data_IF_741335996600
#
_entry.id   IF_741335996600
#
_cell.length_a   1.000
_cell.length_b   1.000
_cell.length_c   1.000
_cell.angle_alpha   90.00
_cell.angle_beta   90.00
_cell.angle_gamma   90.00
#
_symmetry.space_group_name_H-M   'P 1'
#
loop_
_entity.id
_entity.type
_entity.pdbx_description
1 polymer ?
#
# COMPACT_ATOMS: atom_id res chain seq x y z
N UNK A 1 -19.10 3.82 -0.75
CA UNK A 1 -17.66 3.30 -0.62
C UNK A 1 -17.13 3.78 1.42
N UNK A 2 -16.36 2.68 2.19
CA UNK A 2 -15.64 2.90 3.38
C UNK A 2 -14.30 2.64 2.40
N UNK A 3 -13.62 4.17 2.91
CA UNK A 3 -12.33 4.49 3.16
C UNK A 3 -11.85 3.65 4.44
N UNK A 4 -11.41 2.72 4.75
CA UNK A 4 -10.92 2.75 6.02
C UNK A 4 -9.67 3.15 6.43
N UNK A 5 -9.21 4.27 7.00
CA UNK A 5 -8.08 4.57 6.90
C UNK A 5 -7.80 5.89 6.23
N UNK A 6 -8.55 7.13 6.71
CA UNK A 6 -8.51 8.13 5.38
C UNK A 6 -7.15 9.11 5.62
N UNK A 7 -5.52 8.30 6.10
CA UNK A 7 -4.62 9.05 5.54
C UNK A 7 -4.37 9.37 4.28
N UNK A 8 -3.04 9.72 3.99
CA UNK A 8 -2.70 10.29 2.38
C UNK A 8 -3.17 9.55 1.42
N UNK A 9 -3.14 7.98 1.62
CA UNK A 9 -3.69 7.23 0.85
C UNK A 9 -4.45 6.82 0.64
N UNK A 10 -5.61 6.52 1.17
CA UNK A 10 -6.90 6.41 1.59
C UNK A 10 -7.66 7.53 1.17
N UNK A 11 -7.55 8.82 2.08
CA UNK A 11 -7.85 9.94 1.33
C UNK A 11 -7.72 10.57 -0.38
N UNK A 12 -6.17 9.99 -1.02
CA UNK A 12 -6.24 10.39 -2.25
C UNK A 12 -7.08 9.42 -2.79
N UNK A 13 -7.33 8.28 -3.26
CA UNK A 13 -8.41 7.39 -3.60
C UNK A 13 -9.71 7.48 -3.50
N UNK A 14 -10.22 7.50 -2.36
CA UNK A 14 -11.62 7.94 -1.77
C UNK A 14 -11.92 9.25 -2.14
N UNK A 15 -10.80 10.20 -1.92
CA UNK A 15 -11.49 11.48 -2.79
C UNK A 15 -11.37 11.90 -3.73
N UNK A 16 -10.50 10.91 -4.86
CA UNK A 16 -11.02 10.90 -6.26
C UNK A 16 -12.10 10.37 -6.79
N UNK A 17 -12.79 9.35 -5.92
CA UNK A 17 -14.12 8.18 -6.08
C UNK A 17 -15.20 9.79 -5.96
N UNK A 18 -15.12 10.28 -4.61
CA UNK A 18 -15.89 11.35 -4.18
C UNK A 18 -16.28 12.23 -4.94
N UNK A 19 -15.18 13.01 -5.89
CA UNK A 19 -15.21 13.99 -6.83
C UNK A 19 -16.15 13.46 -7.70
N UNK A 20 -16.11 12.40 -7.83
CA UNK A 20 -16.71 11.43 -9.26
C UNK A 20 -17.79 11.28 -9.32
N UNK A 21 -18.31 11.84 -7.91
CA UNK A 21 -19.93 11.29 -7.75
C UNK A 21 -20.30 10.30 -6.77
N UNK A 22 -19.21 9.43 -6.33
CA UNK A 22 -19.51 8.60 -5.16
C UNK A 22 -19.98 8.74 -4.20
N UNK A 23 -20.61 7.98 -3.11
CA UNK A 23 -20.88 8.24 -1.87
C UNK A 23 -19.40 7.53 -1.13
N UNK A 24 -19.03 8.47 -0.40
CA UNK A 24 -17.86 7.77 0.42
C UNK A 24 -17.93 8.57 1.78
N UNK A 25 -17.52 7.62 2.79
CA UNK A 25 -17.47 7.54 4.15
C UNK A 25 -15.79 7.21 4.31
N UNK A 26 -15.36 8.52 5.16
CA UNK A 26 -14.06 8.60 5.34
C UNK A 26 -14.03 7.88 6.61
N UNK A 27 -13.25 6.83 7.31
CA UNK A 27 -12.65 6.39 8.52
C UNK A 27 -11.44 7.13 8.90
N UNK A 28 -11.78 8.26 9.57
CA UNK A 28 -10.69 9.17 10.27
C UNK A 28 -10.94 9.24 12.08
N UNK A 29 -10.05 9.66 12.42
CA UNK A 29 -9.64 10.62 13.43
C UNK A 29 -9.19 11.79 14.05
N UNK A 30 -9.49 12.26 15.41
CA UNK A 30 -9.14 12.95 15.78
C UNK A 30 -9.22 14.54 14.93
N UNK A 31 -8.26 15.50 15.15
CA UNK A 31 -8.50 16.64 14.52
C UNK A 31 -8.50 16.72 12.68
N UNK A 32 -7.98 15.17 12.14
CA UNK A 32 -8.24 15.15 10.27
C UNK A 32 -9.89 14.64 10.89
N UNK A 33 -10.46 13.84 11.24
CA UNK A 33 -11.90 13.77 10.94
C UNK A 33 -12.91 14.83 11.41
N UNK A 34 -12.25 15.68 12.62
CA UNK A 34 -13.15 17.05 12.99
C UNK A 34 -13.56 18.09 11.57
N UNK A 35 -11.83 18.09 11.04
CA UNK A 35 -11.79 18.56 10.07
C UNK A 35 -12.27 18.64 9.06
N UNK A 36 -12.47 17.54 8.61
CA UNK A 36 -13.14 16.67 7.14
C UNK A 36 -14.65 16.98 7.39
N UNK A 37 -14.97 16.84 8.53
CA UNK A 37 -16.89 16.76 8.64
C UNK A 37 -17.50 18.38 8.50
N UNK A 38 -16.28 19.20 9.39
CA UNK A 38 -16.33 20.67 9.31
C UNK A 38 -16.04 21.58 8.11
N UNK A 39 -15.15 21.10 7.16
CA UNK A 39 -14.45 22.07 5.74
C UNK A 39 -14.61 21.11 4.73
N UNK A 40 -14.79 19.77 4.42
CA UNK A 40 -14.69 18.96 3.49
C UNK A 40 -13.10 18.18 3.53
N UNK A 41 -13.03 17.38 2.91
CA UNK A 41 -11.65 16.77 2.32
C UNK A 41 -10.84 17.81 0.99
N UNK A 42 -9.75 18.36 1.83
CA UNK A 42 -9.05 19.04 0.31
C UNK A 42 -8.01 18.16 -0.10
N UNK A 43 -8.00 18.00 -1.15
CA UNK A 43 -6.83 17.59 -1.87
C UNK A 43 -6.56 18.26 -2.98
N UNK A 44 -4.49 18.29 -2.31
CA UNK A 44 -3.75 19.06 -3.42
C UNK A 44 -3.14 18.34 -4.13
N UNK A 45 -3.38 17.73 -5.57
CA UNK A 45 -2.47 16.73 -6.28
C UNK A 45 -1.89 17.48 -7.56
N UNK A 46 -0.81 16.88 -7.88
CA UNK A 46 0.11 17.47 -9.27
C UNK A 46 -0.65 16.56 -10.35
N UNK A 47 -1.35 15.53 -9.96
CA UNK A 47 -2.06 14.56 -10.81
C UNK A 47 -3.47 14.68 -11.63
N UNK A 48 -4.27 15.14 -10.54
CA UNK A 48 -5.55 14.88 -10.76
C UNK A 48 -6.14 16.82 -10.66
N UNK A 49 -5.23 17.78 -10.09
CA UNK A 49 -5.42 18.86 -10.10
C UNK A 49 -5.87 19.20 -8.11
N UNK A 50 -5.95 20.55 -7.75
CA UNK A 50 -6.65 20.95 -6.36
C UNK A 50 -8.00 20.71 -6.70
N UNK A 51 -8.60 20.21 -5.18
CA UNK A 51 -9.94 20.06 -4.88
C UNK A 51 -10.40 20.08 -3.76
N UNK A 52 -11.16 20.59 -3.55
CA UNK A 52 -12.39 20.19 -2.27
C UNK A 52 -13.69 19.61 -2.77
N UNK A 53 -13.70 18.26 -1.68
CA UNK A 53 -14.76 17.25 -1.89
C UNK A 53 -15.73 17.37 -0.15
N UNK A 54 -16.86 17.37 -0.45
CA UNK A 54 -17.68 17.29 0.68
C UNK A 54 -17.92 15.50 0.56
N UNK A 55 -17.89 15.04 1.74
CA UNK A 55 -17.84 13.54 2.48
C UNK A 55 -17.97 13.27 3.39
N UNK A 56 -18.45 12.45 3.62
CA UNK A 56 -18.82 12.00 5.21
C UNK A 56 -17.59 11.23 5.74
N UNK A 57 -17.73 11.94 7.36
CA UNK A 57 -16.48 11.54 7.98
C UNK A 57 -16.97 10.48 9.16
N UNK A 58 -16.44 9.68 9.83
CA UNK A 58 -16.70 8.87 11.15
C UNK A 58 -15.57 8.38 11.60
N UNK A 59 -15.29 8.13 12.87
CA UNK A 59 -14.37 7.12 13.66
C UNK A 59 -15.33 6.14 14.41
N UNK A 60 -16.25 6.03 14.46
CA UNK A 60 -17.50 4.95 14.51
C UNK A 60 -17.72 4.05 13.38
N UNK A 61 -17.09 2.54 12.75
CA UNK A 61 -17.23 1.67 11.56
C UNK A 61 -18.43 1.15 12.08
N UNK A 62 -19.29 1.04 13.35
CA UNK A 62 -20.44 0.37 13.11
C UNK A 62 -21.65 1.34 12.78
N UNK A 63 -21.48 2.82 12.37
CA UNK A 63 -22.36 3.44 12.03
C UNK A 63 -22.48 3.30 10.27
N UNK A 64 -21.54 2.83 9.83
CA UNK A 64 -21.36 2.69 8.17
C UNK A 64 -22.06 1.65 8.22
N UNK A 65 -22.91 1.79 7.14
CA UNK A 65 -24.23 0.80 6.82
C UNK A 65 -22.99 -0.05 5.66
N UNK A 66 -24.10 -1.19 5.18
CA UNK A 66 -23.47 -1.61 3.58
C UNK A 66 -22.53 -0.82 2.72
N UNK A 67 -21.89 -1.24 2.50
CA UNK A 67 -20.93 -0.33 1.12
C UNK A 67 -20.60 -1.45 -0.21
N UNK A 68 -20.37 -0.93 -1.33
CA UNK A 68 -20.28 -1.45 -2.63
C UNK A 68 -18.64 -1.77 -2.63
N UNK A 69 -18.00 -1.13 -2.08
CA UNK A 69 -16.65 -0.42 -1.86
C UNK A 69 -16.04 -0.50 -0.44
N UNK A 70 -14.66 -1.22 -0.18
CA UNK A 70 -13.90 -1.33 1.00
C UNK A 70 -12.51 -0.56 0.49
N UNK A 71 -12.17 0.41 0.95
CA UNK A 71 -10.76 0.83 0.34
C UNK A 71 -9.60 0.77 1.84
N UNK A 72 -9.15 -0.22 2.16
CA UNK A 72 -8.71 -0.62 3.33
C UNK A 72 -7.06 -0.27 2.75
N UNK A 73 -6.97 0.88 4.06
CA UNK A 73 -5.51 1.90 4.12
C UNK A 73 -5.15 2.64 5.48
N UNK A 74 -5.05 1.85 6.24
CA UNK A 74 -4.64 2.02 7.55
C UNK A 74 -3.24 1.54 7.77
N UNK A 75 -2.60 2.01 8.28
CA UNK A 75 -1.13 1.49 8.64
C UNK A 75 -1.36 -0.08 9.44
N UNK A 76 -0.07 -0.66 9.08
CA UNK A 76 0.29 -1.77 9.10
C UNK A 76 -0.31 -1.91 11.13
N UNK A 77 0.08 -1.33 12.02
CA UNK A 77 0.35 -1.59 13.22
C UNK A 77 -1.83 -1.41 13.72
N UNK A 78 -2.71 -0.39 12.64
CA UNK A 78 -3.78 -0.82 13.16
C UNK A 78 -4.96 -1.82 12.28
N UNK A 79 -4.54 -2.68 11.83
CA UNK A 79 -4.78 -3.88 10.35
C UNK A 79 -5.36 -4.38 11.43
N UNK A 80 -4.87 -5.57 12.34
CA UNK A 80 -6.34 -6.20 13.40
C UNK A 80 -7.43 -5.59 13.93
N UNK A 81 -6.98 -3.83 14.86
CA UNK A 81 -8.04 -3.39 15.31
C UNK A 81 -8.87 -3.17 13.91
N UNK A 82 -8.55 -2.79 13.43
CA UNK A 82 -9.38 -1.72 11.95
C UNK A 82 -10.19 -3.56 11.57
N UNK A 83 -9.47 -4.72 11.10
CA UNK A 83 -10.27 -5.54 10.56
C UNK A 83 -11.62 -6.37 11.94
N UNK A 84 -11.39 -5.96 13.20
CA UNK A 84 -12.04 -6.24 14.30
C UNK A 84 -13.66 -4.81 14.35
N UNK A 85 -12.90 -3.98 14.47
CA UNK A 85 -14.28 -2.75 14.12
C UNK A 85 -15.20 -3.02 12.90
N UNK A 86 -14.36 -3.27 11.91
CA UNK A 86 -15.35 -3.86 10.55
C UNK A 86 -16.38 -5.10 10.87
N UNK A 87 -15.70 -5.97 11.15
CA UNK A 87 -16.29 -7.20 11.62
C UNK A 87 -17.57 -6.82 12.63
N UNK A 88 -17.25 -5.89 13.31
CA UNK A 88 -18.61 -5.08 14.51
C UNK A 88 -19.86 -4.90 13.54
N UNK A 89 -19.19 -4.59 12.48
CA UNK A 89 -20.57 -3.37 12.05
C UNK A 89 -21.13 -4.18 10.62
N UNK A 90 -22.16 -3.85 9.85
CA UNK A 90 -22.46 -4.22 9.18
C UNK A 90 -22.16 -4.33 7.56
N UNK A 91 -20.57 -3.08 7.86
CA UNK A 91 -20.47 -2.56 6.40
C UNK A 91 -19.72 -3.62 5.29
N UNK A 92 -19.75 -4.92 5.37
CA UNK A 92 -19.31 -5.91 4.15
C UNK A 92 -20.49 -6.97 4.33
N UNK A 93 -21.44 -6.83 2.91
CA UNK A 93 -21.98 -7.51 2.55
C UNK A 93 -22.28 -8.14 1.45
N UNK A 94 -23.17 -9.09 0.97
CA UNK A 94 -23.93 -9.42 -0.24
C UNK A 94 -22.71 -8.39 -1.40
N UNK A 95 -21.95 -8.51 -2.02
CA UNK A 95 -21.22 -8.06 -3.20
C UNK A 95 -20.43 -6.83 -3.24
N UNK A 96 -19.95 -7.06 -1.62
CA UNK A 96 -19.18 -5.55 -1.46
C UNK A 96 -17.96 -6.07 -1.67
N UNK A 97 -17.28 -5.45 -2.29
CA UNK A 97 -15.49 -5.61 -2.46
C UNK A 97 -14.88 -5.34 -1.45
N UNK A 98 -13.51 -5.41 -1.38
CA UNK A 98 -12.51 -4.96 -0.49
C UNK A 98 -11.14 -5.18 -0.82
N UNK A 99 -10.39 -4.16 -1.06
CA UNK A 99 -9.39 -3.86 -1.95
C UNK A 99 -8.19 -3.29 -0.74
N UNK A 100 -6.82 -3.68 -0.94
CA UNK A 100 -6.35 -2.57 0.38
C UNK A 100 -5.06 -2.21 -0.32
N UNK A 101 -4.56 -1.16 0.04
CA UNK A 101 -4.05 -0.48 -0.06
C UNK A 101 -2.50 -0.51 0.94
N UNK A 102 -2.58 -0.98 1.15
CA UNK A 102 -1.51 -1.42 2.43
C UNK A 102 -0.13 -1.67 1.16
N UNK A 103 1.43 -1.44 1.79
CA UNK A 103 2.17 -2.62 1.35
C UNK A 103 2.49 -3.76 1.96
N UNK A 104 2.99 -4.56 1.34
CA UNK A 104 3.26 -6.25 1.61
C UNK A 104 2.51 -7.07 0.85
N UNK A 105 1.85 -8.14 1.69
CA UNK A 105 1.32 -9.26 1.21
C UNK A 105 0.54 -10.18 2.09
N UNK A 106 0.47 -9.62 3.23
CA UNK A 106 -0.43 -10.07 4.53
C UNK A 106 -2.26 -9.49 4.77
N UNK A 107 -1.96 -8.34 3.73
CA UNK A 107 -3.39 -7.77 4.04
C UNK A 107 -4.82 -8.34 3.59
N UNK A 108 -4.38 -9.19 2.17
CA UNK A 108 -5.27 -10.28 1.36
C UNK A 108 -5.72 -11.24 2.12
N UNK A 109 -4.44 -12.15 2.93
CA UNK A 109 -4.85 -13.01 3.32
C UNK A 109 -5.97 -12.61 5.05
N UNK A 110 -5.46 -11.36 5.46
CA UNK A 110 -6.06 -11.13 6.31
C UNK A 110 -7.69 -10.51 6.65
N UNK A 111 -7.93 -10.15 5.23
CA UNK A 111 -9.10 -9.76 4.95
C UNK A 111 -10.01 -10.75 4.69
N UNK A 112 -9.31 -11.91 4.02
CA UNK A 112 -9.88 -13.10 3.01
C UNK A 112 -10.48 -13.87 4.92
N UNK A 113 -9.38 -14.32 5.62
CA UNK A 113 -10.25 -14.79 6.93
C UNK A 113 -11.10 -14.41 7.69
N UNK A 114 -11.35 -13.13 7.36
CA UNK A 114 -12.07 -12.22 8.45
C UNK A 114 -13.47 -12.17 8.07
N UNK A 115 -13.61 -11.87 6.11
CA UNK A 115 -14.37 -11.64 5.63
C UNK A 115 -14.83 -12.25 4.84
N UNK A 116 -14.18 -13.16 4.04
CA UNK A 116 -14.39 -14.33 3.01
C UNK A 116 -13.66 -14.18 1.93
N UNK A 117 -12.80 -15.09 0.79
CA UNK A 117 -12.29 -14.81 -0.08
C UNK A 117 -13.15 -14.20 -0.89
N UNK A 118 -14.34 -14.23 -1.23
CA UNK A 118 -15.20 -14.09 -2.33
C UNK A 118 -15.38 -12.09 -1.86
N UNK A 119 -14.99 -11.44 -0.79
CA UNK A 119 -14.69 -9.84 -0.84
C UNK A 119 -13.94 -9.51 -1.14
N UNK A 120 -12.75 -9.80 -1.23
CA UNK A 120 -11.64 -9.65 -1.55
C UNK A 120 -10.85 -9.69 -2.70
N UNK A 121 -10.54 -8.35 -3.13
CA UNK A 121 -9.87 -8.80 -4.49
C UNK A 121 -8.33 -8.14 -3.96
N UNK A 122 -7.29 -8.90 -4.59
CA UNK A 122 -5.83 -8.56 -4.81
C UNK A 122 -5.35 -6.66 -5.13
N UNK A 123 -4.63 -5.74 -4.55
CA UNK A 123 -4.62 -5.13 -5.43
C UNK A 123 -3.52 -4.06 -5.07
N UNK A 124 -2.67 -3.55 -6.05
CA UNK A 124 -1.25 -2.85 -5.60
C UNK A 124 -1.63 -1.25 -6.00
N UNK A 125 -1.09 -0.30 -5.25
CA UNK A 125 -1.09 1.03 -4.53
C UNK A 125 -0.31 1.86 -4.81
N UNK A 126 0.01 2.32 -5.63
CA UNK A 126 1.17 3.57 -6.01
C UNK A 126 0.84 4.87 -5.70
N UNK A 127 1.18 5.36 -5.16
CA UNK A 127 0.57 7.26 -4.88
C UNK A 127 1.88 7.52 -3.49
N UNK A 128 2.21 8.80 -3.92
CA UNK A 128 2.88 9.28 -2.73
C UNK A 128 2.08 10.61 -2.36
N UNK A 129 1.13 10.26 -1.27
CA UNK A 129 0.40 11.18 -0.72
C UNK A 129 0.57 11.19 0.87
N UNK A 130 0.53 12.23 1.45
CA UNK A 130 0.66 12.81 2.87
C UNK A 130 -0.65 13.89 3.24
N UNK A 131 -1.19 13.37 4.64
CA UNK A 131 -1.73 14.86 5.17
C UNK A 131 -0.30 15.66 5.87
N UNK A 132 -0.90 16.79 5.73
CA UNK A 132 -0.21 18.09 5.36
C UNK A 132 -0.36 19.17 6.84
N UNK A 133 -1.85 18.95 6.93
CA UNK A 133 -2.86 19.34 8.03
C UNK A 133 -4.15 18.78 8.06
N UNK A 134 -4.84 19.02 8.90
CA UNK A 134 -5.77 18.41 9.34
C UNK A 134 -7.19 18.65 8.41
N UNK A 135 -7.73 17.97 7.58
CA UNK A 135 -8.58 17.84 6.44
C UNK A 135 -7.68 17.91 5.19
N UNK A 136 -6.86 18.10 5.02
CA UNK A 136 -5.66 18.29 3.61
C UNK A 136 -4.51 17.40 3.55
N UNK A 137 -4.67 16.71 2.35
CA UNK A 137 -3.80 15.90 1.97
C UNK A 137 -3.72 16.04 0.68
N UNK A 138 -1.93 15.99 0.55
CA UNK A 138 -0.68 16.61 -0.93
C UNK A 138 -0.08 15.15 -1.07
N UNK A 139 -0.75 14.84 -2.54
CA UNK A 139 -0.35 14.46 -3.27
C UNK A 139 1.30 14.82 -3.97
N UNK A 140 2.09 14.43 -3.84
CA UNK A 140 3.75 15.36 -4.66
C UNK A 140 3.90 14.66 -5.31
N UNK A 141 4.14 13.08 -5.65
CA UNK A 141 4.71 12.30 -6.49
C UNK A 141 4.10 10.67 -6.92
N UNK A 142 4.80 9.82 -7.41
CA UNK A 142 4.21 8.64 -7.61
C UNK A 142 3.30 8.45 -9.01
N UNK A 143 2.34 7.71 -9.56
CA UNK A 143 1.47 7.68 -10.86
C UNK A 143 0.06 7.44 -10.51
N UNK A 144 0.09 7.81 -9.13
CA UNK A 144 -1.43 7.59 -8.47
C UNK A 144 -1.93 6.23 -9.04
N UNK A 145 -1.54 5.15 -9.48
CA UNK A 145 -1.88 3.80 -10.03
C UNK A 145 -2.55 2.72 -9.05
N UNK A 146 -3.32 2.06 -9.53
CA UNK A 146 -4.29 1.11 -8.72
C UNK A 146 -4.15 -0.10 -9.81
N UNK A 147 -3.72 -1.14 -9.15
CA UNK A 147 -3.92 -2.48 -10.15
C UNK A 147 -4.58 -3.39 -9.40
N UNK A 148 -5.77 -3.85 -9.79
CA UNK A 148 -6.86 -4.96 -9.18
C UNK A 148 -6.91 -5.85 -9.80
N UNK A 149 -7.10 -7.11 -9.48
CA UNK A 149 -7.27 -8.63 -9.71
C UNK A 149 -8.12 -9.21 -8.76
N UNK A 150 -8.63 -10.11 -9.05
CA UNK A 150 -9.22 -11.71 -8.39
C UNK A 150 -8.28 -12.11 -7.93
N UNK A 151 -8.41 -12.38 -6.74
CA UNK A 151 -7.04 -13.03 -5.75
C UNK A 151 -7.14 -15.38 -6.40
N UNK A 152 -8.13 -15.17 -6.76
CA UNK A 152 -8.27 -16.47 -7.80
C UNK A 152 -7.49 -16.62 -8.99
N UNK A 153 -7.24 -15.21 -9.62
CA UNK A 153 -6.90 -15.26 -10.99
C UNK A 153 -7.94 -15.30 -12.09
N UNK A 154 -7.55 -14.61 -13.59
CA UNK A 154 -8.36 -14.17 -14.06
C UNK A 154 -9.02 -13.18 -13.67
N UNK A 155 -10.25 -12.36 -15.28
CA UNK A 155 -11.11 -11.49 -15.26
C UNK A 155 -12.17 -11.51 -14.56
N UNK A 156 -12.70 -10.88 -14.32
CA UNK A 156 -14.20 -10.92 -13.89
C UNK A 156 -14.62 -9.65 -14.16
N UNK A 157 -16.05 -9.45 -13.82
CA UNK A 157 -17.20 -8.10 -14.29
C UNK A 157 -17.06 -7.12 -13.20
N UNK A 158 -16.58 -7.96 -11.90
CA UNK A 158 -17.00 -6.45 -10.92
C UNK A 158 -15.56 -6.89 -10.86
N UNK A 159 -13.94 -6.93 -11.14
CA UNK A 159 -12.75 -6.12 -11.35
C UNK A 159 -12.96 -5.11 -12.25
N UNK A 160 -13.74 -5.58 -13.88
CA UNK A 160 -13.18 -4.44 -14.54
C UNK A 160 -14.36 -3.56 -14.01
N UNK A 161 -15.66 -3.53 -13.97
CA UNK A 161 -16.81 -2.41 -13.23
C UNK A 161 -15.98 -1.46 -12.36
N UNK A 162 -15.03 -2.15 -11.75
CA UNK A 162 -14.42 -1.26 -10.49
C UNK A 162 -13.48 -0.11 -11.17
N UNK A 163 -12.12 -1.07 -12.29
CA UNK A 163 -11.25 -0.11 -12.95
C UNK A 163 -12.27 0.78 -13.43
N UNK A 164 -13.34 0.76 -14.19
CA UNK A 164 -13.70 1.33 -14.83
C UNK A 164 -14.11 2.96 -14.07
N UNK A 165 -15.22 2.30 -12.52
CA UNK A 165 -15.27 3.81 -12.17
C UNK A 165 -13.59 4.45 -11.06
N UNK A 166 -12.73 3.60 -11.76
CA UNK A 166 -11.62 4.09 -10.75
C UNK A 166 -10.69 5.35 -12.24
N UNK A 167 -11.07 4.64 -12.95
CA UNK A 167 -10.28 5.44 -14.02
C UNK A 167 -11.57 7.08 -14.38
N UNK A 168 -12.61 6.63 -14.50
CA UNK A 168 -13.42 7.65 -14.63
C UNK A 168 -13.21 9.07 -13.27
N UNK A 169 -12.70 8.22 -12.55
CA UNK A 169 -12.36 9.61 -11.28
C UNK A 169 -10.82 10.39 -11.45
N UNK A 170 -10.38 9.54 -12.34
CA UNK A 170 -9.17 9.93 -12.92
C UNK A 170 -7.77 9.48 -12.32
N UNK A 171 -8.08 7.97 -11.84
CA UNK A 171 -7.04 7.42 -10.98
C UNK A 171 -6.89 6.53 -12.53
N UNK A 172 -5.54 6.45 -12.37
CA UNK A 172 -4.66 5.59 -13.44
C UNK A 172 -4.62 3.63 -12.72
N UNK A 173 -6.29 3.29 -13.02
CA UNK A 173 -6.40 2.17 -12.98
C UNK A 173 -6.42 0.95 -13.79
N UNK A 174 -6.21 0.26 -13.72
CA UNK A 174 -6.02 -1.50 -14.42
C UNK A 174 -6.32 -2.78 -13.69
N UNK A 175 -6.81 -3.62 -14.75
CA UNK A 175 -7.42 -4.85 -14.18
C UNK A 175 -5.55 -6.09 -14.35
N UNK A 176 -5.55 -6.71 -13.62
CA UNK A 176 -4.76 -7.73 -13.66
C UNK A 176 -4.81 -9.23 -13.86
N UNK A 177 -4.96 -10.21 -14.58
CA UNK A 177 -5.49 -11.23 -14.41
C UNK A 177 -4.33 -12.04 -13.75
N UNK A 178 -3.31 -11.34 -13.10
CA UNK A 178 -2.58 -12.40 -12.13
C UNK A 178 -1.93 -11.72 -11.34
N UNK A 179 -3.09 -11.13 -10.56
CA UNK A 179 -2.66 -10.29 -9.21
C UNK A 179 -1.35 -10.87 -8.55
N UNK A 180 -1.45 -12.12 -7.62
CA UNK A 180 -0.96 -12.47 -7.08
C UNK A 180 0.84 -12.21 -7.73
N UNK A 181 0.84 -12.00 -8.76
CA UNK A 181 2.31 -11.40 -9.89
C UNK A 181 2.85 -10.18 -9.57
N UNK A 182 1.66 -9.35 -9.47
CA UNK A 182 1.66 -7.52 -9.01
C UNK A 182 2.00 -7.55 -7.38
N UNK A 183 1.34 -8.30 -7.11
CA UNK A 183 1.68 -7.95 -5.73
C UNK A 183 3.31 -8.14 -4.98
N UNK A 184 3.36 -9.56 -5.40
CA UNK A 184 5.34 -9.96 -5.02
C UNK A 184 6.33 -9.34 -5.66
N UNK A 185 5.70 -8.84 -6.95
CA UNK A 185 6.79 -7.92 -7.94
C UNK A 185 7.12 -6.56 -6.97
N UNK A 186 5.48 -5.97 -6.82
CA UNK A 186 5.46 -5.02 -5.65
C UNK A 186 6.52 -5.28 -4.27
N UNK A 187 5.85 -5.96 -3.87
CA UNK A 187 6.63 -6.59 -2.58
C UNK A 187 8.19 -6.79 -2.76
N UNK A 188 8.82 -7.16 -3.56
CA UNK A 188 10.23 -7.30 -4.13
C UNK A 188 11.15 -6.11 -3.87
N UNK A 189 10.28 -5.44 -4.93
CA UNK A 189 10.79 -3.87 -5.42
C UNK A 189 10.65 -3.04 -4.08
N UNK A 190 9.46 -3.16 -3.22
CA UNK A 190 9.46 -1.84 -1.77
C UNK A 190 10.36 -2.77 -0.90
N UNK A 191 10.55 -4.09 -0.68
CA UNK A 191 11.45 -4.21 0.12
C UNK A 191 12.93 -3.96 -0.02
N UNK A 192 13.45 -3.65 -1.45
CA UNK A 192 14.80 -3.33 -1.30
C UNK A 192 14.98 -1.16 -1.57
N UNK A 193 13.47 -0.90 -1.92
CA UNK A 193 13.65 0.23 -2.32
C UNK A 193 13.84 0.85 -0.07
N UNK A 194 12.40 0.52 -0.08
CA UNK A 194 12.40 0.86 1.37
C UNK A 194 13.82 0.88 2.68
N UNK A 195 13.42 -0.46 2.01
CA UNK A 195 14.62 -1.46 3.20
C UNK A 195 16.48 -0.17 2.93
N UNK A 196 16.79 -0.13 1.86
CA UNK A 196 17.73 -0.07 1.58
C UNK A 196 18.25 1.84 1.71
N UNK A 197 17.16 2.00 1.24
CA UNK A 197 17.03 3.62 1.44
C UNK A 197 16.70 4.26 2.76
N UNK A 198 15.90 3.49 3.76
CA UNK A 198 15.96 3.65 5.13
C UNK A 198 17.69 3.22 6.26
N UNK A 199 17.72 1.82 5.23
CA UNK A 199 19.25 1.71 6.21
C UNK A 199 20.25 2.52 6.00
N UNK A 200 20.38 2.97 4.84
CA UNK A 200 21.66 4.14 4.58
C UNK A 200 20.96 5.67 4.58
N UNK A 201 19.94 5.90 4.84
CA UNK A 201 19.19 7.19 4.97
C UNK A 201 19.73 8.28 3.85
N UNK A 202 19.89 7.14 2.66
CA UNK A 202 20.15 7.94 1.07
C UNK A 202 19.06 7.67 0.32
N UNK A 203 19.01 8.63 -0.53
CA UNK A 203 17.92 8.20 -1.71
C UNK A 203 19.09 7.16 -3.04
N UNK A 204 17.99 6.48 -3.88
CA UNK A 204 18.52 5.21 -4.73
C UNK A 204 19.99 5.70 -5.15
N UNK A 205 19.39 6.83 -5.93
CA UNK A 205 20.85 7.61 -6.92
C UNK A 205 22.47 7.59 -6.06
N UNK A 206 22.27 8.00 -4.72
CA UNK A 206 23.83 7.44 -3.95
C UNK A 206 23.82 6.08 -3.86
N UNK A 207 22.98 5.53 -3.80
CA UNK A 207 22.81 3.81 -3.68
C UNK A 207 23.69 3.08 -4.58
N UNK A 208 23.14 3.29 -5.82
CA UNK A 208 23.42 2.82 -6.71
C UNK A 208 25.09 3.72 -7.48
N UNK A 209 25.59 4.57 -7.05
CA UNK A 209 26.70 5.18 -7.19
C UNK A 209 27.56 4.44 -6.76
N UNK A 210 27.54 3.53 -5.55
CA UNK A 210 28.44 2.52 -4.91
C UNK A 210 28.24 1.69 -5.27
N UNK A 211 29.08 0.32 -5.70
CA UNK A 211 28.88 -1.39 -6.17
C UNK A 211 28.69 -1.93 -5.23
N UNK A 212 29.30 -2.01 -4.16
CA UNK A 212 28.34 -2.63 -2.53
C UNK A 212 26.93 -2.53 -2.13
N UNK A 213 26.91 -1.39 -2.60
CA UNK A 213 24.94 -0.75 -1.80
C UNK A 213 24.48 -1.08 -3.28
N UNK A 214 24.53 -1.55 -4.16
CA UNK A 214 24.34 -2.02 -5.53
C UNK A 214 24.39 -3.53 -5.45
N UNK A 215 25.03 -3.75 -5.39
CA UNK A 215 25.27 -5.64 -5.29
C UNK A 215 24.15 -5.94 -3.74
N UNK A 216 24.23 -5.44 -2.38
CA UNK A 216 23.31 -5.62 -1.42
C UNK A 216 21.81 -5.09 -2.34
N UNK A 217 21.37 -4.24 -3.01
CA UNK A 217 20.06 -3.96 -3.36
C UNK A 217 19.89 -4.91 -4.13
N UNK A 218 20.62 -5.48 -5.18
CA UNK A 218 20.39 -7.41 -5.83
C UNK A 218 20.49 -8.02 -4.78
N UNK A 219 20.81 -8.19 -4.01
CA UNK A 219 20.57 -8.85 -2.91
C UNK A 219 19.45 -9.20 -2.31
N UNK A 220 18.77 -8.10 -1.65
CA UNK A 220 17.49 -7.96 -1.24
C UNK A 220 16.77 -8.34 -2.32
N UNK A 221 16.19 -7.95 -3.21
CA UNK A 221 15.59 -8.58 -4.77
C UNK A 221 15.50 -9.86 -4.75
N UNK A 222 16.35 -10.37 -5.16
CA UNK A 222 16.55 -12.13 -4.97
C UNK A 222 16.10 -12.81 -4.13
N UNK A 223 16.78 -12.18 -2.83
CA UNK A 223 16.36 -13.19 -1.49
C UNK A 223 14.46 -13.37 -1.42
N UNK A 224 13.91 -11.62 -1.73
CA UNK A 224 12.34 -11.69 -1.94
C UNK A 224 12.11 -12.87 -3.38
N UNK A 225 12.10 -12.54 -4.33
CA UNK A 225 11.99 -13.52 -5.54
C UNK A 225 12.34 -15.11 -5.19
N UNK A 226 13.54 -15.47 -4.05
CA UNK A 226 13.38 -16.43 -3.81
C UNK A 226 12.14 -17.06 -2.71
N UNK A 227 12.11 -16.08 -1.94
CA UNK A 227 10.99 -16.61 -0.96
C UNK A 227 9.61 -16.46 -1.66
N UNK A 228 9.28 -15.66 -2.76
CA UNK A 228 8.16 -15.82 -3.68
C UNK A 228 7.64 -16.90 -4.62
N UNK A 229 9.17 -17.73 -4.43
CA UNK A 229 9.19 -18.75 -5.60
C UNK A 229 8.58 -20.14 -4.85
N UNK A 230 9.04 -19.75 -3.68
CA UNK A 230 8.88 -21.31 -2.48
C UNK A 230 6.96 -20.85 -1.82
N UNK A 231 6.53 -19.54 -2.37
CA UNK A 231 5.16 -19.21 -2.06
C UNK A 231 4.43 -19.62 -3.69
N UNK A 232 4.83 -20.14 -4.63
CA UNK A 232 4.61 -20.59 -5.48
C UNK A 232 4.21 -19.47 -6.36
N UNK A 233 4.97 -18.03 -6.57
CA UNK A 233 4.74 -16.82 -7.59
C UNK A 233 6.32 -17.09 -7.95
N UNK A 234 5.95 -17.33 -9.25
CA UNK A 234 7.30 -17.59 -10.42
C UNK A 234 8.24 -16.58 -10.48
N UNK A 235 8.84 -15.69 -9.74
CA UNK A 235 9.60 -14.51 -10.43
C UNK A 235 10.71 -15.09 -10.82
N UNK A 236 11.20 -14.80 -11.92
CA UNK A 236 12.24 -15.13 -12.78
C UNK A 236 13.12 -14.13 -12.26
N UNK A 237 14.81 -14.88 -12.41
CA UNK A 237 16.04 -13.96 -12.18
C UNK A 237 16.08 -12.74 -12.97
N UNK A 238 15.12 -12.91 -14.72
CA UNK A 238 15.08 -11.98 -15.88
C UNK A 238 14.04 -10.61 -14.71
N UNK A 239 13.19 -11.11 -14.31
CA UNK A 239 12.44 -10.26 -13.65
C UNK A 239 12.90 -9.40 -12.78
N UNK A 240 13.59 -9.73 -11.62
CA UNK A 240 15.00 -9.67 -10.78
C UNK A 240 15.75 -8.09 -11.39
N UNK A 241 16.04 -8.32 -12.21
CA UNK A 241 17.49 -7.65 -13.11
C UNK A 241 16.42 -7.27 -13.88
N UNK A 242 15.38 -7.53 -14.16
CA UNK A 242 14.70 -6.17 -14.84
C UNK A 242 14.29 -4.58 -13.78
N UNK A 243 13.68 -5.41 -12.74
CA UNK A 243 13.71 -4.32 -11.31
C UNK A 243 14.56 -3.89 -11.06
N UNK A 244 15.73 -4.45 -11.11
CA UNK A 244 16.99 -3.46 -10.46
C UNK A 244 17.33 -2.91 -11.93
N UNK A 245 17.17 -2.79 -13.34
CA UNK A 245 17.32 -2.02 -14.21
C UNK A 245 16.33 -0.74 -14.31
N UNK A 246 15.01 -0.82 -13.99
CA UNK A 246 14.45 -0.15 -13.97
C UNK A 246 14.04 0.95 -12.52
N UNK A 247 14.67 0.86 -11.53
CA UNK A 247 14.54 1.18 -10.32
C UNK A 247 15.88 2.29 -10.87
N UNK A 248 17.40 1.62 -11.60
CA UNK A 248 18.67 2.46 -11.66
C UNK A 248 17.74 3.99 -12.74
N UNK A 249 16.88 3.31 -13.18
CA UNK A 249 16.33 4.65 -14.03
C UNK A 249 15.48 5.73 -13.27
N UNK A 250 15.20 5.19 -12.72
CA UNK A 250 14.39 6.36 -11.83
C UNK A 250 15.08 7.51 -11.19
N UNK A 251 13.95 8.74 -11.30
CA UNK A 251 14.74 9.65 -10.25
C UNK A 251 16.00 9.47 -8.85
N UNK A 252 16.89 10.43 -9.26
CA UNK A 252 17.61 9.75 -8.06
C UNK A 252 17.79 9.58 -6.87
N UNK A 253 16.69 10.84 -6.83
CA UNK A 253 16.20 11.46 -5.37
C UNK A 253 15.44 11.29 -4.23
N UNK A 254 15.27 9.64 -4.99
CA UNK A 254 13.64 8.74 -4.67
C UNK A 254 14.20 8.02 -2.65
N UNK A 255 13.20 8.13 -2.25
CA UNK A 255 13.38 7.62 -1.50
C UNK A 255 12.28 6.81 -0.70
N UNK A 256 12.27 5.37 -0.32
CA UNK A 256 11.02 4.79 0.07
C UNK A 256 10.42 5.38 1.35
N UNK A 257 9.05 5.10 1.66
CA UNK A 257 8.05 5.73 2.24
C UNK A 257 8.79 5.45 4.11
N UNK A 258 9.48 4.24 4.05
CA UNK A 258 9.82 3.30 5.40
C UNK A 258 11.08 4.91 5.74
N UNK A 259 12.32 4.96 4.51
CA UNK A 259 13.06 5.93 4.43
C UNK A 259 12.67 7.29 5.33
N UNK A 260 11.32 7.74 4.45
CA UNK A 260 11.42 9.18 4.88
C UNK A 260 10.19 9.00 6.41
N UNK A 261 10.03 8.11 7.09
CA UNK A 261 9.09 7.54 8.46
C UNK A 261 10.07 7.96 9.12
N UNK A 262 11.79 6.83 9.05
CA UNK A 262 12.91 7.26 9.25
C UNK A 262 12.96 8.21 9.79
N UNK A 263 13.13 9.21 8.98
CA UNK A 263 14.25 10.87 8.83
C UNK A 263 13.16 11.51 10.00
N UNK A 264 11.81 11.14 10.14
CA UNK A 264 10.93 11.66 10.46
C UNK A 264 10.71 11.39 12.00
N UNK A 265 11.12 10.36 12.23
CA UNK A 265 11.05 9.73 13.37
C UNK A 265 10.03 9.31 13.97
N UNK A 266 8.94 9.21 12.44
CA UNK A 266 8.05 8.34 12.69
C UNK A 266 7.89 6.14 13.14
N UNK A 267 6.95 5.74 13.34
CA UNK A 267 6.84 4.34 13.19
C UNK A 267 6.98 3.82 11.87
N UNK A 268 7.98 2.80 11.90
CA UNK A 268 8.70 2.58 10.62
C UNK A 268 7.72 0.95 10.41
N UNK A 269 7.34 0.29 8.80
CA UNK A 269 6.68 -0.49 8.72
C UNK A 269 7.66 -1.99 8.20
N UNK A 270 9.20 -2.09 9.21
CA UNK A 270 10.20 -3.09 9.24
C UNK A 270 9.38 -4.42 9.13
N UNK A 271 8.45 -4.28 10.39
CA UNK A 271 8.30 -5.86 10.64
C UNK A 271 7.04 -6.02 8.89
N UNK A 272 6.53 -4.86 8.33
CA UNK A 272 5.29 -5.68 6.85
C UNK A 272 6.32 -6.31 5.88
N UNK A 273 7.78 -5.50 5.73
CA UNK A 273 8.82 -5.42 4.73
C UNK A 273 9.76 -6.70 4.94
N UNK A 274 10.77 -6.14 5.26
CA UNK A 274 11.88 -7.27 5.34
C UNK A 274 11.97 -8.12 6.09
N UNK A 275 11.56 -7.82 7.68
CA UNK A 275 11.56 -8.63 8.89
C UNK A 275 10.23 -9.92 8.18
N UNK A 276 9.33 -9.46 7.50
CA UNK A 276 8.29 -10.70 7.09
C UNK A 276 9.17 -11.43 5.83
N UNK A 277 10.06 -11.02 4.99
CA UNK A 277 10.81 -11.76 4.33
C UNK A 277 11.64 -12.98 4.65
N UNK A 278 12.24 -12.18 6.29
CA UNK A 278 13.03 -12.97 6.95
C UNK A 278 12.19 -14.23 7.99
N UNK A 279 11.08 -14.15 8.03
CA UNK A 279 10.29 -14.99 8.74
C UNK A 279 9.60 -16.01 7.53
N UNK A 280 9.31 -15.17 6.42
CA UNK A 280 9.30 -16.72 5.37
C UNK A 280 10.39 -17.20 5.03
N UNK A 281 11.22 -16.57 5.06
CA UNK A 281 12.59 -17.53 4.50
C UNK A 281 12.70 -18.37 5.48
N UNK A 282 12.64 -18.07 7.08
CA UNK A 282 13.08 -19.00 8.32
C UNK A 282 12.21 -20.36 7.45
N UNK A 283 10.99 -20.19 7.30
CA UNK A 283 9.57 -21.09 6.86
C UNK A 283 9.96 -22.22 5.96
N UNK A 284 11.17 -21.65 4.92
CA UNK A 284 10.86 -22.28 3.76
C UNK A 284 12.52 -22.65 3.79
N UNK A 285 13.44 -22.24 5.08
CA UNK A 285 14.97 -22.74 4.81
C UNK A 285 15.21 -21.78 3.75
N UNK A 286 14.86 -20.81 3.42
CA UNK A 286 15.84 -20.11 2.10
C UNK A 286 16.27 -19.67 3.23
N UNK A 287 17.95 -18.50 3.06
CA UNK A 287 18.62 -17.73 3.61
C UNK A 287 18.36 -16.48 3.18
N UNK A 288 18.40 -15.43 4.27
CA UNK A 288 17.55 -13.96 3.53
C UNK A 288 18.61 -13.13 4.40
N UNK A 289 20.03 -13.14 4.15
CA UNK A 289 20.78 -12.52 4.79
C UNK A 289 21.14 -10.95 4.74
N UNK A 290 20.38 -10.56 3.73
CA UNK A 290 20.23 -8.82 3.47
C UNK A 290 19.07 -8.74 3.76
N UNK A 291 17.86 -8.74 3.81
CA UNK A 291 16.59 -8.83 4.57
C UNK A 291 16.60 -8.81 6.18
N UNK A 292 17.80 -9.56 6.47
CA UNK A 292 18.05 -9.68 7.59
C UNK A 292 18.51 -8.63 8.08
N UNK A 293 20.21 -8.12 7.38
CA UNK A 293 20.95 -6.81 7.99
C UNK A 293 20.00 -5.46 8.04
N UNK A 294 18.64 -5.77 7.06
CA UNK A 294 18.17 -4.35 6.87
C UNK A 294 17.25 -4.62 8.25
N UNK A 295 16.36 -5.78 8.52
CA UNK A 295 15.93 -5.89 9.60
C UNK A 295 16.48 -5.72 10.88
N UNK A 296 17.52 -6.74 11.44
CA UNK A 296 17.90 -6.24 12.66
C UNK A 296 18.23 -4.71 12.37
N UNK A 297 19.19 -3.75 11.27
CA UNK A 297 19.50 -2.56 11.95
C UNK A 297 18.41 -1.56 12.36
N UNK A 298 17.18 -2.12 11.57
CA UNK A 298 15.95 -1.12 11.82
C UNK A 298 15.07 -1.39 12.88
N UNK A 299 15.02 -2.55 13.12
CA UNK A 299 14.04 -2.79 14.31
C UNK A 299 14.03 -2.19 15.61
N UNK A 300 15.33 -1.50 16.04
CA UNK A 300 14.98 -0.70 17.32
C UNK A 300 14.28 0.50 17.12
N UNK A 301 14.05 1.31 15.33
CA UNK A 301 13.06 2.16 14.65
C UNK A 301 11.50 2.14 14.94
N UNK A 302 10.90 0.57 15.26
CA UNK A 302 10.24 0.05 14.64
C UNK A 302 8.92 1.18 14.98
N UNK A 303 9.11 1.68 16.48
CA UNK A 303 7.92 2.10 17.00
C UNK A 303 8.37 3.60 16.86
N UNK A 304 9.19 4.57 15.84
CA UNK A 304 9.46 5.63 15.90
C UNK A 304 10.55 5.86 17.08
N UNK A 305 10.97 7.57 17.10
CA UNK A 305 12.15 8.13 17.81
C UNK A 305 11.22 8.32 19.38
#
# INVERSE_FOLDING_TARGET
VAVVGAGGTGAYYGGALARAGADVTMIARGPHLEAINKNGLQLNSVLLGDFLVECAATDDMSSVGRVDLVIFAVKSWGTDAAIEAMASGDMVGDGTMIISTQNGIDSEPLLSKAFGSEHVLGSTATVSAMITEPGVVNQAGGPGSLVIGEMSGGSSGRVTSLVERCVAAGIAAEADENINMALWMKFTFICALSGMTALTRKPIGDIFAQETTTEMYLQVLSEVAAVARAEGVPISQEMVDATLKTTQGREPFIIGSMGHDLIAGNPIEIGLLNARVVEMGKQHNIPTPANFAIEAALRPHEDGA
#
